data_IF_721218313549
#
_entry.id   IF_721218313549
#
_cell.length_a   1.000
_cell.length_b   1.000
_cell.length_c   1.000
_cell.angle_alpha   90.00
_cell.angle_beta   90.00
_cell.angle_gamma   90.00
#
_symmetry.space_group_name_H-M   'P 1'
#
loop_
_entity.id
_entity.type
_entity.pdbx_description
1 polymer ?
#
# COMPACT_ATOMS: atom_id res chain seq x y z
N UNK A 1 -70.20 17.68 56.72
CA UNK A 1 -69.12 17.65 57.94
C UNK A 1 -68.69 16.18 57.44
N UNK A 2 -67.24 16.31 56.88
CA UNK A 2 -66.50 15.21 56.48
C UNK A 2 -65.09 16.38 57.05
N UNK A 3 -64.43 15.73 57.61
CA UNK A 3 -62.45 16.56 58.43
C UNK A 3 -62.09 15.49 57.60
N UNK A 4 -60.45 16.13 57.78
CA UNK A 4 -59.01 16.04 57.29
C UNK A 4 -58.65 16.79 56.04
N UNK A 5 -57.56 17.01 55.97
CA UNK A 5 -55.93 17.60 56.99
C UNK A 5 -55.23 18.23 56.12
N UNK A 6 -54.61 18.77 56.38
CA UNK A 6 -53.42 19.80 56.45
C UNK A 6 -52.15 18.56 55.78
N UNK A 7 -51.65 19.25 54.43
CA UNK A 7 -49.99 20.07 54.31
C UNK A 7 -50.07 20.94 53.30
N UNK A 8 -49.23 21.97 54.00
CA UNK A 8 -48.67 22.70 52.84
C UNK A 8 -47.37 21.90 52.37
N UNK A 9 -46.75 22.50 51.42
CA UNK A 9 -45.41 23.02 51.34
C UNK A 9 -44.83 22.75 49.65
N UNK A 10 -44.27 23.82 49.12
CA UNK A 10 -43.18 24.12 48.07
C UNK A 10 -43.09 23.44 46.65
N UNK A 11 -43.66 23.87 45.75
CA UNK A 11 -43.13 23.82 45.02
C UNK A 11 -41.50 24.92 44.61
N UNK A 12 -40.90 24.10 44.84
CA UNK A 12 -39.01 24.48 43.95
C UNK A 12 -37.99 23.66 43.95
N UNK A 13 -37.67 22.69 43.00
CA UNK A 13 -36.69 21.56 43.07
C UNK A 13 -36.08 22.12 41.54
N UNK A 14 -35.00 23.50 41.90
CA UNK A 14 -34.44 24.04 40.59
C UNK A 14 -33.41 22.73 40.30
N UNK A 15 -33.93 22.52 38.86
CA UNK A 15 -32.46 21.88 38.23
C UNK A 15 -31.52 22.52 38.06
N UNK A 16 -30.03 21.83 38.57
CA UNK A 16 -29.14 22.45 38.50
C UNK A 16 -28.33 20.78 38.98
N UNK A 17 -27.98 20.16 37.39
CA UNK A 17 -27.05 19.48 37.61
C UNK A 17 -25.58 20.53 36.19
N UNK A 18 -25.37 20.87 36.29
CA UNK A 18 -24.58 21.97 35.55
C UNK A 18 -23.84 20.73 34.73
N UNK A 19 -24.17 20.83 33.53
CA UNK A 19 -22.93 19.77 32.34
C UNK A 19 -21.87 20.49 32.67
N UNK A 20 -20.83 19.94 32.72
CA UNK A 20 -19.42 20.59 32.39
C UNK A 20 -19.05 20.47 31.08
N UNK A 21 -19.68 20.94 30.23
CA UNK A 21 -19.47 21.59 29.15
C UNK A 21 -17.96 21.96 28.72
N UNK A 22 -17.22 21.17 28.92
CA UNK A 22 -15.93 21.24 27.88
C UNK A 22 -16.26 22.18 26.69
N UNK A 23 -15.92 23.53 26.57
CA UNK A 23 -16.02 24.03 25.13
C UNK A 23 -15.21 23.26 24.55
N UNK A 24 -14.98 22.71 23.51
CA UNK A 24 -14.40 22.05 22.57
C UNK A 24 -15.06 22.97 21.44
N UNK A 25 -14.38 23.99 21.37
CA UNK A 25 -14.53 25.25 20.39
C UNK A 25 -13.66 23.80 18.98
N UNK A 26 -14.24 23.77 18.00
CA UNK A 26 -13.44 23.13 16.97
C UNK A 26 -12.51 24.00 16.94
N UNK A 27 -11.31 23.37 16.48
CA UNK A 27 -10.24 23.78 15.79
C UNK A 27 -10.47 23.39 14.46
N UNK A 28 -10.77 24.68 13.26
CA UNK A 28 -11.02 23.91 12.38
C UNK A 28 -9.58 23.69 11.95
N UNK A 29 -9.05 22.84 12.30
CA UNK A 29 -7.83 22.30 11.51
C UNK A 29 -8.10 22.08 10.30
N UNK A 30 -7.73 22.46 9.06
CA UNK A 30 -7.80 21.66 7.80
C UNK A 30 -6.70 20.66 8.13
N UNK A 31 -7.60 18.91 7.92
CA UNK A 31 -6.44 18.00 8.02
C UNK A 31 -6.01 18.23 6.48
N UNK A 32 -4.97 18.34 6.61
CA UNK A 32 -4.01 18.14 5.41
C UNK A 32 -4.59 16.50 4.45
N UNK A 33 -5.09 17.31 3.46
CA UNK A 33 -5.71 16.39 2.26
C UNK A 33 -4.15 14.98 2.71
N UNK A 34 -4.57 14.01 2.77
CA UNK A 34 -3.18 13.14 2.99
C UNK A 34 -3.06 12.66 1.54
N UNK A 35 -1.94 12.99 1.28
CA UNK A 35 -1.34 12.69 -0.27
C UNK A 35 -0.80 11.18 -0.26
N UNK A 36 -2.05 10.65 -1.44
CA UNK A 36 -1.56 9.41 -0.89
C UNK A 36 -0.82 8.60 -2.26
N UNK A 37 -0.07 7.57 -2.46
CA UNK A 37 0.68 7.07 -3.46
C UNK A 37 0.05 6.42 -4.51
N UNK A 38 0.32 6.74 -5.54
CA UNK A 38 -0.25 6.74 -6.98
C UNK A 38 0.13 5.00 -7.05
N UNK A 39 -0.65 4.37 -8.05
CA UNK A 39 -1.10 2.54 -8.74
C UNK A 39 -0.62 3.11 -9.84
N UNK A 40 0.02 2.22 -10.55
CA UNK A 40 0.32 2.21 -11.60
C UNK A 40 0.51 0.76 -11.66
N UNK A 41 -0.92 0.16 -12.72
CA UNK A 41 -1.21 -1.57 -12.84
C UNK A 41 -0.58 -1.46 -13.83
N UNK A 42 0.05 -3.35 -14.53
CA UNK A 42 -0.07 -3.67 -15.48
C UNK A 42 1.05 -3.22 -16.95
N UNK A 43 1.71 -1.65 -16.01
CA UNK A 43 2.51 -1.73 -17.10
C UNK A 43 3.27 -2.63 -17.72
N UNK A 44 4.01 -2.18 -19.48
CA UNK A 44 4.80 -3.31 -20.23
C UNK A 44 6.01 -2.48 -20.85
N UNK A 45 6.68 -3.56 -20.75
CA UNK A 45 8.30 -3.28 -21.50
C UNK A 45 8.28 -4.35 -22.41
N UNK A 46 8.73 -4.06 -23.24
CA UNK A 46 8.92 -4.98 -24.78
C UNK A 46 10.29 -5.21 -23.97
N UNK A 47 10.67 -6.63 -24.08
CA UNK A 47 11.93 -6.60 -23.86
C UNK A 47 13.19 -7.53 -25.08
N UNK A 48 14.00 -6.87 -25.07
CA UNK A 48 15.04 -7.75 -26.38
C UNK A 48 15.30 -8.94 -26.12
N UNK A 49 16.30 -8.69 -24.64
CA UNK A 49 16.73 -10.06 -23.89
C UNK A 49 16.24 -10.93 -23.85
N UNK A 50 14.84 -10.89 -23.34
CA UNK A 50 13.54 -12.20 -23.50
C UNK A 50 12.84 -12.23 -24.98
N UNK A 51 13.02 -11.38 -25.18
CA UNK A 51 12.18 -11.34 -26.99
C UNK A 51 10.41 -11.58 -26.31
N UNK A 52 10.19 -10.33 -25.67
CA UNK A 52 8.73 -10.90 -25.06
C UNK A 52 8.04 -9.38 -24.45
N UNK A 53 7.05 -9.45 -24.36
CA UNK A 53 6.58 -8.22 -23.49
C UNK A 53 6.68 -8.60 -21.75
N UNK A 54 7.24 -8.25 -21.08
CA UNK A 54 7.16 -8.29 -19.77
C UNK A 54 6.23 -6.87 -18.60
N UNK A 55 5.31 -7.54 -18.13
CA UNK A 55 4.34 -6.80 -17.49
C UNK A 55 4.80 -6.37 -15.93
N UNK A 56 4.47 -5.16 -14.99
CA UNK A 56 4.52 -5.13 -13.79
C UNK A 56 4.15 -3.89 -13.34
N UNK A 57 3.57 -3.70 -11.83
CA UNK A 57 3.07 -3.21 -11.09
C UNK A 57 4.43 -2.03 -10.67
N UNK A 58 3.84 -0.79 -10.37
CA UNK A 58 4.68 0.52 -9.89
C UNK A 58 3.52 1.09 -9.03
N UNK A 59 4.02 1.61 -7.52
CA UNK A 59 4.23 2.57 -6.77
C UNK A 59 4.82 3.38 -6.75
N UNK A 60 4.32 4.80 -7.26
CA UNK A 60 5.23 6.06 -7.09
C UNK A 60 4.70 6.63 -5.47
N UNK A 61 5.51 7.41 -4.98
CA UNK A 61 5.28 7.97 -3.55
C UNK A 61 4.78 9.26 -3.72
N UNK A 62 4.05 10.03 -3.03
CA UNK A 62 2.87 11.25 -3.10
C UNK A 62 4.28 12.11 -2.67
N UNK A 63 3.75 13.21 -4.62
CA UNK A 63 4.43 14.17 -4.93
C UNK A 63 5.43 13.25 -6.13
N UNK A 64 4.99 12.45 -6.93
CA UNK A 64 5.89 12.15 -7.72
C UNK A 64 6.33 13.10 -9.16
N UNK A 65 7.63 13.40 -8.82
CA UNK A 65 7.83 14.36 -10.28
C UNK A 65 9.00 13.48 -11.06
N UNK A 66 9.11 13.79 -12.58
CA UNK A 66 9.91 12.90 -13.63
C UNK A 66 11.03 13.20 -13.25
N UNK A 67 11.60 14.72 -12.83
CA UNK A 67 12.67 15.27 -12.25
C UNK A 67 13.36 15.19 -10.97
N UNK A 68 12.90 14.20 -10.12
CA UNK A 68 12.87 13.81 -8.84
C UNK A 68 13.90 12.47 -8.65
N UNK A 69 14.07 12.32 -6.96
CA UNK A 69 15.33 11.73 -6.99
C UNK A 69 14.38 10.67 -6.16
N UNK A 70 14.26 9.55 -6.14
CA UNK A 70 13.89 8.47 -5.31
C UNK A 70 14.64 7.15 -5.04
N UNK A 71 14.33 6.34 -3.57
CA UNK A 71 14.79 5.18 -3.61
C UNK A 71 14.06 4.33 -4.82
N UNK A 72 14.18 3.15 -4.56
CA UNK A 72 13.70 2.21 -5.42
C UNK A 72 13.82 1.04 -4.87
N UNK A 73 12.50 0.61 -4.94
CA UNK A 73 12.22 -1.38 -4.64
C UNK A 73 11.84 -2.21 -5.38
N UNK A 74 12.35 -3.08 -5.84
CA UNK A 74 12.09 -4.17 -6.26
C UNK A 74 11.46 -5.24 -5.47
N UNK A 75 9.97 -5.58 -5.76
CA UNK A 75 9.21 -6.73 -5.07
C UNK A 75 8.83 -7.68 -5.66
N UNK A 76 10.21 -8.92 -5.70
CA UNK A 76 10.08 -9.96 -6.43
C UNK A 76 8.46 -11.00 -6.14
N UNK A 77 8.27 -11.58 -6.92
CA UNK A 77 7.10 -12.54 -6.15
C UNK A 77 7.76 -14.18 -6.36
N UNK A 78 6.66 -15.10 -5.41
CA UNK A 78 7.38 -16.13 -5.70
C UNK A 78 6.55 -16.96 -6.34
N UNK A 79 7.23 -18.68 -6.80
CA UNK A 79 7.05 -19.41 -7.77
C UNK A 79 4.71 -19.23 -7.73
N UNK A 80 4.87 -19.25 -8.98
CA UNK A 80 3.26 -19.15 -9.41
C UNK A 80 2.54 -18.39 -9.13
N UNK A 81 3.05 -17.13 -8.52
CA UNK A 81 2.44 -15.70 -8.57
C UNK A 81 2.97 -14.47 -9.99
N UNK A 82 2.40 -13.77 -10.14
CA UNK A 82 2.60 -12.56 -11.23
C UNK A 82 2.62 -11.27 -10.29
N UNK A 83 3.01 -10.18 -11.30
CA UNK A 83 3.36 -8.76 -10.99
C UNK A 83 2.34 -8.26 -9.66
N UNK A 84 1.36 -9.28 -9.80
CA UNK A 84 0.06 -8.06 -8.87
C UNK A 84 0.20 -9.28 -7.10
N UNK A 85 1.22 -10.08 -6.84
CA UNK A 85 1.13 -10.33 -5.32
C UNK A 85 1.06 -10.18 -4.63
N UNK A 86 2.09 -8.84 -4.70
CA UNK A 86 2.28 -7.78 -3.76
C UNK A 86 1.28 -6.57 -3.63
N UNK A 87 0.44 -6.53 -4.99
CA UNK A 87 -0.44 -5.70 -4.89
C UNK A 87 -2.03 -5.79 -4.76
N UNK A 88 -2.48 -7.27 -4.99
CA UNK A 88 -3.39 -7.83 -4.67
C UNK A 88 -4.01 -8.40 -3.67
N UNK A 89 -2.77 -9.31 -3.19
CA UNK A 89 -2.62 -10.23 -2.07
C UNK A 89 -3.91 -11.35 -2.56
N UNK A 90 -3.53 -12.52 -3.35
CA UNK A 90 -4.32 -13.61 -3.84
C UNK A 90 -5.15 -14.37 -2.86
N UNK A 91 -4.69 -14.24 -2.05
CA UNK A 91 -5.77 -15.42 -0.66
C UNK A 91 -6.52 -14.69 0.47
N UNK A 92 -6.68 -13.69 0.41
CA UNK A 92 -8.26 -13.15 1.17
C UNK A 92 -8.36 -11.71 0.20
N UNK A 93 -9.49 -12.26 -0.42
CA UNK A 93 -10.11 -11.18 -1.37
C UNK A 93 -10.69 -10.12 -0.45
N UNK A 94 -10.26 -9.59 0.91
CA UNK A 94 -10.48 -8.86 2.00
C UNK A 94 -9.82 -8.48 2.86
N UNK A 95 -8.71 -8.61 2.64
CA UNK A 95 -7.50 -8.17 3.46
C UNK A 95 -6.73 -6.84 3.17
N UNK A 96 -6.99 -5.90 3.57
CA UNK A 96 -6.55 -4.65 3.01
C UNK A 96 -4.78 -4.61 3.24
N UNK A 97 -4.26 -5.15 3.06
CA UNK A 97 -2.77 -4.87 4.19
C UNK A 97 -1.90 -5.68 3.31
N UNK A 98 -1.57 -5.33 2.15
CA UNK A 98 -0.72 -6.23 1.19
C UNK A 98 0.88 -5.45 1.50
N UNK A 99 1.60 -6.27 1.43
CA UNK A 99 3.25 -5.64 1.58
C UNK A 99 3.50 -4.27 0.94
N UNK A 100 3.09 -4.14 0.02
CA UNK A 100 2.77 -3.08 -1.13
C UNK A 100 2.07 -2.01 -1.12
N UNK A 101 1.14 -2.01 -0.11
CA UNK A 101 0.10 -1.31 0.95
C UNK A 101 1.07 -0.62 2.00
N UNK A 102 1.69 -1.50 2.62
CA UNK A 102 1.98 -1.12 4.41
C UNK A 102 3.11 -0.20 3.95
N UNK A 103 3.97 -0.51 3.02
CA UNK A 103 5.47 0.29 2.49
C UNK A 103 4.80 1.71 1.82
N UNK A 104 3.61 1.96 1.14
CA UNK A 104 2.72 3.33 0.83
C UNK A 104 2.66 3.68 1.82
N UNK A 105 1.68 3.19 2.57
CA UNK A 105 1.65 4.04 4.13
C UNK A 105 2.99 4.51 4.77
N UNK A 106 3.81 3.99 4.94
CA UNK A 106 4.88 4.29 5.41
C UNK A 106 5.53 5.12 4.82
N UNK A 107 5.66 5.27 3.39
CA UNK A 107 6.30 6.52 2.25
C UNK A 107 5.49 7.94 2.42
N UNK A 108 4.29 7.90 2.58
CA UNK A 108 2.79 8.57 3.10
C UNK A 108 3.23 9.13 4.72
N UNK A 109 3.42 8.63 5.26
CA UNK A 109 3.87 9.05 6.60
C UNK A 109 5.04 9.37 6.96
N UNK A 110 5.95 9.53 6.00
CA UNK A 110 7.82 9.77 5.85
C UNK A 110 8.04 8.83 7.06
N UNK A 111 7.93 8.30 7.45
CA UNK A 111 8.54 7.06 8.15
C UNK A 111 9.84 6.28 7.21
N UNK A 112 9.42 6.38 5.79
CA UNK A 112 10.51 5.91 5.06
C UNK A 112 10.24 7.32 4.38
N UNK A 113 11.58 7.06 3.52
CA UNK A 113 11.73 8.27 2.69
C UNK A 113 11.07 8.03 0.88
N UNK A 114 10.47 8.79 0.38
CA UNK A 114 10.17 8.93 -0.82
C UNK A 114 10.85 7.85 -1.81
N UNK A 115 10.18 6.53 -2.58
CA UNK A 115 10.43 5.42 -2.94
C UNK A 115 9.61 4.70 -3.87
N UNK A 116 10.05 4.90 -4.93
CA UNK A 116 9.13 3.90 -6.51
C UNK A 116 9.64 2.50 -5.94
N UNK A 117 7.96 1.78 -6.07
CA UNK A 117 7.85 0.72 -6.14
C UNK A 117 7.57 -0.52 -7.13
N UNK A 118 8.38 -1.29 -7.09
CA UNK A 118 8.70 -1.93 -8.45
C UNK A 118 8.15 -3.60 -8.61
N UNK A 119 7.29 -4.15 -9.30
CA UNK A 119 6.64 -5.13 -9.36
C UNK A 119 6.59 -6.07 -10.39
N UNK A 120 8.00 -6.78 -10.77
CA UNK A 120 7.90 -7.48 -12.20
C UNK A 120 7.24 -9.10 -12.25
N UNK A 121 6.91 -8.95 -13.67
CA UNK A 121 6.29 -10.20 -13.97
C UNK A 121 7.85 -11.56 -14.49
N UNK A 122 8.25 -12.44 -12.96
CA UNK A 122 9.27 -13.10 -13.79
C UNK A 122 8.74 -14.64 -14.04
N UNK A 123 7.53 -15.11 -14.14
CA UNK A 123 7.16 -16.46 -14.18
C UNK A 123 7.94 -17.50 -13.28
N UNK A 124 7.67 -18.36 -13.46
CA UNK A 124 8.93 -19.64 -12.76
C UNK A 124 10.47 -19.51 -13.28
N UNK A 125 10.84 -17.71 -13.69
CA UNK A 125 12.46 -17.85 -13.76
C UNK A 125 13.36 -17.98 -12.67
N UNK A 126 12.59 -17.80 -11.66
CA UNK A 126 13.44 -17.80 -10.70
C UNK A 126 14.55 -16.30 -10.38
N UNK A 127 14.37 -15.88 -11.10
CA UNK A 127 15.41 -14.33 -11.53
C UNK A 127 16.17 -14.73 -12.19
N UNK A 128 16.66 -16.04 -12.78
CA UNK A 128 18.34 -16.17 -12.90
C UNK A 128 18.35 -16.46 -14.45
N UNK A 129 19.45 -15.98 -14.85
CA UNK A 129 19.68 -16.80 -16.53
C UNK A 129 19.70 -18.12 -16.82
N UNK A 130 19.26 -18.37 -17.71
CA UNK A 130 18.79 -19.85 -18.34
C UNK A 130 19.86 -21.04 -18.08
N UNK A 131 21.30 -20.60 -18.11
CA UNK A 131 22.54 -21.44 -18.27
C UNK A 131 22.59 -21.57 -16.00
N UNK A 132 21.96 -21.10 -15.42
CA UNK A 132 22.22 -21.07 -14.20
C UNK A 132 21.03 -21.52 -13.69
N UNK A 133 20.04 -21.51 -13.81
CA UNK A 133 18.37 -22.23 -13.83
C UNK A 133 18.51 -23.48 -14.13
N UNK A 134 19.49 -24.17 -15.36
CA UNK A 134 19.78 -25.55 -15.57
C UNK A 134 20.57 -26.09 -14.72
N UNK A 135 21.72 -25.35 -13.95
CA UNK A 135 22.71 -25.47 -13.60
C UNK A 135 22.35 -26.07 -12.28
N UNK A 136 21.61 -25.03 -11.12
CA UNK A 136 22.00 -25.27 -9.82
C UNK A 136 19.83 -25.53 -9.59
N UNK A 137 19.11 -25.42 -10.85
CA UNK A 137 17.49 -25.80 -10.24
C UNK A 137 16.72 -26.99 -10.93
N UNK A 138 18.07 -27.23 -11.87
CA UNK A 138 17.30 -28.75 -12.78
C UNK A 138 16.31 -28.45 -13.68
N UNK A 139 15.92 -27.25 -14.63
CA UNK A 139 15.39 -27.13 -15.29
C UNK A 139 13.74 -26.96 -14.95
N UNK A 140 13.15 -27.39 -13.73
CA UNK A 140 11.90 -27.38 -12.96
C UNK A 140 11.57 -25.50 -13.57
N UNK A 141 12.26 -24.73 -13.58
CA UNK A 141 11.89 -23.15 -14.05
C UNK A 141 11.56 -22.71 -15.66
N UNK A 142 11.41 -21.67 -16.07
CA UNK A 142 10.89 -21.38 -17.51
C UNK A 142 12.81 -20.82 -17.39
N UNK A 143 13.13 -21.13 -18.51
CA UNK A 143 14.08 -21.03 -18.92
C UNK A 143 14.19 -19.82 -19.90
N UNK A 144 14.79 -18.63 -19.38
CA UNK A 144 14.86 -17.14 -20.32
C UNK A 144 16.06 -16.85 -19.42
N UNK A 145 17.04 -15.74 -19.76
CA UNK A 145 17.92 -15.10 -19.58
C UNK A 145 17.45 -13.36 -18.27
N UNK A 146 16.81 -13.89 -17.66
CA UNK A 146 15.68 -12.65 -16.55
C UNK A 146 16.61 -12.33 -15.80
N UNK A 147 17.83 -12.90 -15.19
CA UNK A 147 18.83 -11.97 -14.52
C UNK A 147 19.93 -10.77 -15.61
N UNK A 148 19.90 -10.89 -16.88
CA UNK A 148 20.50 -10.18 -17.81
C UNK A 148 19.25 -9.16 -18.04
N UNK A 149 18.00 -9.59 -18.41
CA UNK A 149 16.95 -8.58 -18.61
C UNK A 149 16.43 -8.03 -17.50
N UNK A 150 16.76 -8.56 -16.20
CA UNK A 150 16.62 -7.27 -14.66
C UNK A 150 17.82 -6.43 -14.77
N UNK A 151 18.85 -6.48 -14.96
CA UNK A 151 20.02 -5.50 -14.98
C UNK A 151 19.95 -4.90 -16.67
N UNK A 152 19.95 -5.15 -17.37
CA UNK A 152 20.30 -4.80 -18.62
C UNK A 152 19.15 -3.44 -19.17
N UNK A 153 17.38 -4.01 -18.41
CA UNK A 153 16.40 -3.58 -19.38
C UNK A 153 15.36 -2.65 -18.14
N UNK A 154 15.22 -3.15 -17.21
CA UNK A 154 14.26 -3.01 -16.27
C UNK A 154 15.01 -2.22 -14.97
N UNK A 155 16.44 -2.41 -14.88
CA UNK A 155 16.40 -1.48 -13.78
C UNK A 155 17.05 0.10 -14.62
N UNK A 156 16.93 1.08 -13.86
CA UNK A 156 17.54 2.41 -14.89
C UNK A 156 19.11 2.34 -14.56
N UNK A 157 19.50 2.68 -15.56
CA UNK A 157 21.15 2.64 -15.15
C UNK A 157 21.58 4.42 -15.36
#
# INVERSE_FOLDING_TARGET
>A
MRIFSHIASAALVVWMMTAVSCENKPSNEEFPELKTCQVLKDRELSSQVLGRTVRFNVILPPDFSEEGKYNVIYLLHGMGDDNRAWSESPQIRGQVNSLAFELGQMITEGTIAPTVIIMPQAWNSFYLDSSDAQKYIGGFCDLMDYETFFHEELMPH
#
